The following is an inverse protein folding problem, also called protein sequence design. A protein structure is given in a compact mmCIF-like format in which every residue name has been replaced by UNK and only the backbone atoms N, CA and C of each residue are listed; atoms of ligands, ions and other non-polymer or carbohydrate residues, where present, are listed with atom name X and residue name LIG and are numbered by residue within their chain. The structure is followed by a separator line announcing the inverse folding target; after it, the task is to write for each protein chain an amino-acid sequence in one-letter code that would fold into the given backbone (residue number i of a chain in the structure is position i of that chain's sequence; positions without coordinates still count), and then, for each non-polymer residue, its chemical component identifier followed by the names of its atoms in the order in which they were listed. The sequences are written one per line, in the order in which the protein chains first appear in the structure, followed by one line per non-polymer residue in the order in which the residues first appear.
data_IF_402182088033
#
_entry.id   IF_402182088033
#
_cell.length_a   1.000
_cell.length_b   1.000
_cell.length_c   1.000
_cell.angle_alpha   90.00
_cell.angle_beta   90.00
_cell.angle_gamma   90.00
#
_symmetry.space_group_name_H-M   'P 1'
#
loop_
_entity.id
_entity.type
_entity.pdbx_description
1 polymer ?
#
# COMPACT_ATOMS: atom_id res chain seq x y z
N UNK A 1 -40.44 10.51 -16.42
CA UNK A 1 -40.04 12.03 -16.41
C UNK A 1 -40.33 12.09 -15.08
N UNK A 2 -39.08 11.81 -14.29
CA UNK A 2 -38.94 13.04 -13.23
C UNK A 2 -37.43 13.64 -13.14
N UNK A 3 -37.48 14.46 -13.38
CA UNK A 3 -36.84 15.64 -13.45
C UNK A 3 -36.17 16.01 -12.54
N UNK A 4 -35.16 14.94 -11.79
CA UNK A 4 -34.24 15.69 -10.74
C UNK A 4 -33.75 17.27 -10.70
N UNK A 5 -34.16 18.09 -10.27
CA UNK A 5 -34.04 19.44 -10.05
C UNK A 5 -32.30 19.66 -9.79
N UNK A 6 -32.10 20.12 -10.98
CA UNK A 6 -30.89 20.71 -11.44
C UNK A 6 -30.12 21.45 -9.74
N UNK A 7 -29.10 20.69 -9.03
CA UNK A 7 -28.41 21.28 -7.89
C UNK A 7 -27.86 22.93 -8.12
N UNK A 8 -28.57 23.29 -7.86
CA UNK A 8 -28.27 24.97 -7.09
C UNK A 8 -27.26 25.36 -6.22
N UNK A 9 -25.94 25.42 -6.53
CA UNK A 9 -24.95 25.58 -5.75
C UNK A 9 -24.71 24.89 -4.60
N UNK A 10 -24.02 23.69 -4.67
CA UNK A 10 -23.74 23.18 -3.77
C UNK A 10 -22.23 23.39 -3.30
N UNK A 11 -21.49 24.11 -2.70
CA UNK A 11 -20.58 24.30 -1.48
C UNK A 11 -19.49 23.61 -1.69
N UNK A 12 -18.41 23.49 -2.05
CA UNK A 12 -17.01 22.76 -1.63
C UNK A 12 -16.74 23.09 -0.48
N UNK A 13 -16.30 21.64 0.06
CA UNK A 13 -15.28 21.79 1.39
C UNK A 13 -14.10 21.50 1.15
N UNK A 14 -13.42 22.16 2.13
CA UNK A 14 -11.74 21.60 1.73
C UNK A 14 -11.05 21.16 3.07
N UNK A 15 -10.32 19.94 2.78
CA UNK A 15 -9.88 19.39 3.46
C UNK A 15 -8.31 19.97 3.43
N UNK A 16 -7.56 20.47 4.39
CA UNK A 16 -6.20 20.90 4.21
C UNK A 16 -4.99 20.69 5.55
N UNK A 17 -3.53 20.28 5.16
CA UNK A 17 -2.72 19.70 5.89
C UNK A 17 -2.15 21.25 6.59
N UNK A 18 -1.48 20.75 7.51
CA UNK A 18 -1.14 21.72 8.41
C UNK A 18 0.21 21.47 8.69
N UNK A 19 1.00 20.36 8.06
CA UNK A 19 2.86 19.70 8.45
C UNK A 19 3.28 20.73 7.09
N UNK A 20 4.13 21.22 7.69
CA UNK A 20 5.79 21.82 6.92
C UNK A 20 6.93 20.75 7.18
N UNK A 21 7.09 20.11 6.02
CA UNK A 21 8.42 19.51 6.06
C UNK A 21 8.57 18.43 6.62
N UNK A 22 7.27 17.90 6.43
CA UNK A 22 6.75 16.40 7.35
C UNK A 22 6.79 16.29 9.10
N UNK A 23 7.78 17.66 9.89
CA UNK A 23 7.65 17.25 11.09
C UNK A 23 7.39 18.61 11.53
N UNK A 24 7.07 19.49 11.05
CA UNK A 24 6.14 21.13 12.03
C UNK A 24 5.00 21.37 11.72
N UNK A 25 4.09 20.83 12.74
CA UNK A 25 2.31 21.26 12.51
C UNK A 25 2.25 22.92 12.82
N UNK A 26 1.63 23.04 11.90
CA UNK A 26 1.25 25.05 12.22
C UNK A 26 -0.11 24.80 12.85
N UNK A 27 -0.44 24.09 12.77
CA UNK A 27 -2.15 24.22 13.66
C UNK A 27 -2.22 25.15 14.49
N UNK A 28 -1.27 25.51 15.41
CA UNK A 28 -1.46 26.03 16.57
C UNK A 28 -1.49 27.52 16.22
N UNK A 29 -0.29 27.84 15.04
CA UNK A 29 -0.32 29.53 14.61
C UNK A 29 -1.34 29.46 13.56
N UNK A 30 -2.23 28.76 12.88
CA UNK A 30 -3.01 28.53 12.02
C UNK A 30 -4.33 29.32 12.45
N UNK A 31 -4.59 28.39 13.96
CA UNK A 31 -5.85 28.95 14.50
C UNK A 31 -5.43 30.35 15.16
N UNK A 32 -4.26 30.31 15.85
CA UNK A 32 -4.06 32.25 16.66
C UNK A 32 -4.33 33.15 15.56
N UNK A 33 -3.85 32.89 14.27
CA UNK A 33 -3.49 33.93 13.12
C UNK A 33 -5.31 34.34 12.47
N UNK A 34 -6.02 32.99 12.46
CA UNK A 34 -6.91 33.07 12.01
C UNK A 34 -7.00 32.86 10.47
N UNK A 35 -5.76 31.99 10.24
CA UNK A 35 -5.01 32.04 8.75
C UNK A 35 -4.85 30.33 8.39
N UNK A 36 -4.95 29.99 7.35
CA UNK A 36 -4.29 28.68 6.47
C UNK A 36 -3.25 29.19 5.54
N UNK A 37 -2.33 28.91 5.68
CA UNK A 37 -1.42 29.07 4.60
C UNK A 37 -0.59 27.93 4.25
N UNK A 38 -0.31 28.02 2.77
CA UNK A 38 0.16 26.59 1.68
C UNK A 38 1.71 26.72 2.48
N UNK A 39 2.24 25.56 2.81
CA UNK A 39 3.78 25.46 3.18
C UNK A 39 4.24 25.24 2.31
N UNK A 40 3.73 24.52 0.80
CA UNK A 40 4.17 24.08 -0.62
C UNK A 40 4.29 25.70 -1.17
N UNK A 41 5.49 25.98 -1.59
CA UNK A 41 5.82 27.47 -2.48
C UNK A 41 5.62 27.03 -4.09
N UNK A 42 5.52 25.97 -4.47
CA UNK A 42 5.34 25.56 -5.76
C UNK A 42 4.15 24.90 -6.25
N UNK A 43 3.92 24.48 -5.71
CA UNK A 43 2.36 23.19 -5.37
C UNK A 43 0.76 23.70 -4.90
N UNK A 44 -0.09 23.27 -5.21
CA UNK A 44 -1.24 23.56 -5.04
C UNK A 44 -1.81 25.15 -4.85
N UNK A 45 -1.23 25.85 -5.80
CA UNK A 45 -1.49 27.21 -5.94
C UNK A 45 -2.54 27.71 -6.26
N UNK A 46 -2.97 26.84 -7.65
CA UNK A 46 -4.48 27.33 -8.27
C UNK A 46 -5.17 26.91 -7.55
N UNK A 47 -5.30 25.35 -6.77
CA UNK A 47 -6.21 24.72 -5.82
C UNK A 47 -6.60 25.73 -5.02
N UNK A 48 -5.24 26.43 -4.30
CA UNK A 48 -5.87 27.41 -3.92
C UNK A 48 -6.81 28.97 -3.96
N UNK A 49 -6.29 29.38 -4.67
CA UNK A 49 -6.65 30.55 -6.11
C UNK A 49 -8.21 29.97 -6.15
N UNK A 50 -8.33 29.23 -6.17
CA UNK A 50 -9.78 28.24 -6.70
C UNK A 50 -11.00 28.56 -5.15
N UNK A 51 -10.19 28.72 -4.03
CA UNK A 51 -10.95 28.29 -2.66
C UNK A 51 -11.68 29.69 -2.64
N UNK A 52 -12.88 29.70 -2.37
CA UNK A 52 -14.11 31.27 -2.08
C UNK A 52 -14.40 31.28 -0.88
N UNK A 53 -14.15 33.09 -0.62
CA UNK A 53 -15.04 33.24 0.26
C UNK A 53 -16.26 32.23 0.54
N UNK A 54 -16.46 31.93 2.15
CA UNK A 54 -17.68 31.79 2.35
C UNK A 54 -17.37 29.68 2.35
N UNK A 55 -16.68 29.49 1.96
CA UNK A 55 -16.37 27.78 1.86
C UNK A 55 -16.12 26.93 3.12
N UNK A 56 -16.04 26.30 3.16
CA UNK A 56 -15.87 25.39 4.59
C UNK A 56 -14.78 25.06 4.18
N UNK A 57 -13.97 24.44 5.37
CA UNK A 57 -12.49 24.49 5.22
C UNK A 57 -12.08 23.67 6.48
N UNK A 58 -11.34 22.59 6.26
CA UNK A 58 -11.14 21.56 8.02
C UNK A 58 -9.08 21.34 7.41
N UNK A 59 -8.95 21.49 8.91
CA UNK A 59 -7.14 21.29 9.25
C UNK A 59 -7.48 19.82 9.55
N UNK A 60 -6.46 18.77 9.17
CA UNK A 60 -6.60 17.41 9.17
C UNK A 60 -5.29 16.71 8.93
N UNK A 61 -5.55 15.62 9.82
CA UNK A 61 -3.45 15.30 9.15
C UNK A 61 -4.20 13.40 8.97
N UNK A 62 -3.79 12.94 8.06
CA UNK A 62 -3.66 11.34 7.87
C UNK A 62 -2.51 10.24 8.50
N UNK A 63 -2.80 9.34 9.10
CA UNK A 63 -2.40 8.69 9.55
C UNK A 63 -2.72 7.27 9.61
N UNK A 64 -1.71 6.13 10.08
CA UNK A 64 -3.00 4.87 9.84
C UNK A 64 -2.71 3.86 11.39
N UNK A 65 -3.85 2.96 11.37
CA UNK A 65 -3.95 2.83 13.10
C UNK A 65 -4.16 1.13 13.21
N UNK A 66 -3.82 0.70 13.48
CA UNK A 66 -4.13 -1.01 13.87
C UNK A 66 -4.49 -1.47 15.02
N UNK A 67 -4.61 -0.80 16.17
CA UNK A 67 -4.86 -1.15 17.53
C UNK A 67 -5.65 -0.15 18.20
N UNK A 68 -6.51 0.14 19.02
CA UNK A 68 -7.10 0.81 19.77
C UNK A 68 -8.55 1.44 18.67
N UNK A 69 -8.76 1.06 17.97
CA UNK A 69 -10.15 1.53 16.68
C UNK A 69 -11.33 0.75 17.82
N UNK A 70 -12.16 1.86 17.47
CA UNK A 70 -13.55 1.47 17.57
C UNK A 70 -14.15 0.33 17.10
N UNK A 71 -14.02 -0.33 16.21
CA UNK A 71 -14.33 -1.23 15.72
C UNK A 71 -13.22 -2.63 15.42
N UNK A 72 -13.58 -4.20 14.95
CA UNK A 72 -12.78 -5.35 15.01
C UNK A 72 -12.37 -4.71 13.57
N UNK A 73 -11.08 -4.34 13.70
CA UNK A 73 -9.92 -3.78 12.23
C UNK A 73 -9.36 -5.93 11.65
N UNK A 74 -9.76 -6.86 12.40
CA UNK A 74 -9.49 -7.68 12.01
C UNK A 74 -7.92 -8.17 12.00
N UNK A 75 -6.76 -7.22 12.72
CA UNK A 75 -5.08 -7.36 12.94
C UNK A 75 -4.88 -6.26 11.40
N UNK A 76 -5.67 -5.59 10.66
CA UNK A 76 -5.62 -4.97 9.46
C UNK A 76 -5.49 -3.63 10.09
N UNK A 77 -4.59 -2.79 9.08
CA UNK A 77 -4.24 -1.47 9.32
C UNK A 77 -4.94 -0.89 8.78
N UNK A 78 -5.79 0.66 9.34
CA UNK A 78 -7.18 1.45 8.99
C UNK A 78 -6.17 2.34 8.81
N UNK A 79 -6.79 3.35 7.83
CA UNK A 79 -6.66 4.84 6.97
C UNK A 79 -7.61 5.73 8.49
N UNK A 80 -6.56 6.51 8.96
CA UNK A 80 -7.03 7.83 9.78
C UNK A 80 -7.08 8.73 9.38
N UNK A 81 -7.72 9.78 9.49
CA UNK A 81 -8.10 10.95 9.33
C UNK A 81 -8.75 12.05 10.39
N UNK A 82 -8.01 12.65 11.03
CA UNK A 82 -7.72 13.63 12.18
C UNK A 82 -8.11 14.77 11.90
N UNK A 83 -9.54 15.06 12.41
CA UNK A 83 -10.18 17.03 12.05
C UNK A 83 -9.31 17.35 13.35
N UNK A 84 -8.47 18.29 13.03
CA UNK A 84 -8.14 19.27 14.32
C UNK A 84 -8.99 20.71 14.44
N UNK A 85 -9.40 21.01 13.31
CA UNK A 85 -10.34 22.32 13.07
C UNK A 85 -11.02 22.67 12.04
N UNK A 86 -12.42 23.29 11.76
CA UNK A 86 -12.82 23.44 10.96
C UNK A 86 -13.35 24.95 11.02
N UNK A 87 -13.53 25.66 9.67
CA UNK A 87 -13.81 26.58 9.64
C UNK A 87 -14.64 27.14 8.47
N UNK A 88 -14.55 28.46 7.99
CA UNK A 88 -15.29 28.92 7.07
C UNK A 88 -14.56 30.42 6.28
N UNK A 89 -13.74 30.22 5.25
CA UNK A 89 -12.87 30.90 4.42
C UNK A 89 -13.80 32.24 4.35
N UNK A 90 -12.91 33.41 4.91
CA UNK A 90 -13.31 35.06 5.09
C UNK A 90 -12.65 35.63 4.06
N UNK A 91 -11.76 35.28 3.85
CA UNK A 91 -11.02 36.17 2.98
C UNK A 91 -9.83 35.36 1.97
N UNK A 92 -9.73 35.15 0.39
CA UNK A 92 -8.66 34.71 -0.21
C UNK A 92 -8.06 35.80 -0.76
N UNK A 93 -6.42 35.64 -1.04
CA UNK A 93 -5.69 37.15 -0.99
C UNK A 93 -5.27 36.90 -2.91
N UNK A 94 -5.51 35.44 -3.24
CA UNK A 94 -5.35 35.37 -4.50
C UNK A 94 -3.67 35.11 -4.80
N UNK A 95 -3.00 34.80 -4.01
CA UNK A 95 -1.52 34.60 -4.07
C UNK A 95 -1.64 33.30 -4.37
N UNK A 96 -2.52 32.30 -3.93
CA UNK A 96 -2.31 31.09 -4.15
C UNK A 96 -1.71 30.30 -2.90
N UNK A 97 -1.90 30.98 -1.72
CA UNK A 97 -1.06 30.22 -0.12
C UNK A 97 -1.22 30.79 0.83
N UNK A 98 -2.21 32.14 1.03
CA UNK A 98 -3.13 32.43 1.99
C UNK A 98 -4.71 32.86 2.21
N UNK A 99 -5.04 31.77 2.91
CA UNK A 99 -6.58 31.85 3.65
C UNK A 99 -6.32 32.57 5.09
N UNK A 100 -7.56 34.00 5.02
CA UNK A 100 -8.36 34.27 6.35
C UNK A 100 -9.56 32.94 6.65
N UNK A 101 -9.37 32.69 7.84
CA UNK A 101 -10.37 31.66 8.21
C UNK A 101 -10.61 32.11 9.89
N UNK A 102 -11.97 31.78 9.66
CA UNK A 102 -12.98 31.56 11.10
C UNK A 102 -12.76 30.23 11.66
N UNK A 103 -11.86 29.79 12.31
CA UNK A 103 -11.77 28.92 12.96
C UNK A 103 -12.76 28.31 14.29
N UNK A 104 -12.60 27.16 14.31
CA UNK A 104 -13.62 26.45 15.89
C UNK A 104 -12.28 25.08 15.98
N UNK A 105 -11.59 25.45 16.58
CA UNK A 105 -10.63 23.86 17.11
C UNK A 105 -11.25 22.85 17.73
N UNK A 106 -10.91 21.67 17.14
CA UNK A 106 -11.41 20.77 18.22
C UNK A 106 -10.13 19.89 18.90
N UNK A 107 -10.13 19.74 20.46
CA UNK A 107 -9.21 18.87 21.21
C UNK A 107 -10.26 18.19 22.21
N UNK A 108 -10.01 16.33 22.24
CA UNK A 108 -9.36 16.13 21.16
C UNK A 108 -9.68 16.31 19.52
N UNK A 109 -8.67 15.73 18.70
CA UNK A 109 -9.21 15.59 17.49
C UNK A 109 -9.98 14.66 17.17
N UNK A 110 -11.10 15.29 15.96
CA UNK A 110 -11.94 14.02 15.64
C UNK A 110 -11.59 13.56 14.57
N UNK A 111 -11.68 11.67 14.85
CA UNK A 111 -11.13 10.97 13.61
C UNK A 111 -12.04 10.22 13.04
N UNK A 112 -11.66 10.28 11.54
CA UNK A 112 -12.33 9.54 10.90
C UNK A 112 -11.99 8.32 10.09
N UNK A 113 -12.37 7.38 9.53
CA UNK A 113 -11.98 5.98 9.07
C UNK A 113 -12.06 5.96 7.61
N UNK A 114 -11.09 5.03 6.92
CA UNK A 114 -11.62 4.49 5.95
C UNK A 114 -11.51 5.18 4.52
N UNK A 115 -12.32 6.44 4.50
CA UNK A 115 -12.46 7.45 3.34
C UNK A 115 -11.10 8.24 3.64
N UNK A 116 -10.09 8.34 3.51
CA UNK A 116 -9.06 9.14 3.56
C UNK A 116 -8.22 10.13 2.29
N UNK A 117 -7.89 11.35 2.41
CA UNK A 117 -6.93 11.45 1.85
C UNK A 117 -5.71 11.80 2.18
N UNK A 118 -4.45 11.91 1.68
CA UNK A 118 -3.26 12.14 2.24
C UNK A 118 -2.58 13.33 1.82
N UNK A 119 -2.89 13.99 0.09
CA UNK A 119 -2.46 15.26 -0.24
C UNK A 119 -2.71 16.18 1.02
N UNK A 120 -2.31 17.29 0.78
CA UNK A 120 -2.40 18.61 1.41
C UNK A 120 -4.06 19.33 1.50
N UNK A 121 -3.69 18.98 0.16
CA UNK A 121 -5.18 20.06 -0.35
C UNK A 121 -6.06 19.13 -0.93
N UNK A 122 -7.59 18.88 -0.61
CA UNK A 122 -8.43 17.87 -0.89
C UNK A 122 -9.76 18.36 -1.28
N UNK A 123 -10.18 18.85 -2.28
CA UNK A 123 -11.51 19.26 -2.93
C UNK A 123 -12.66 18.49 -2.81
N UNK A 124 -13.30 18.14 -1.66
CA UNK A 124 -14.27 17.50 -1.72
C UNK A 124 -15.64 18.25 -2.03
N UNK A 125 -16.66 17.46 -2.98
CA UNK A 125 -17.82 17.81 -3.62
C UNK A 125 -19.14 16.92 -2.94
N UNK A 126 -20.43 17.60 -3.07
CA UNK A 126 -21.18 16.11 -1.97
C UNK A 126 -21.88 15.82 -3.47
N UNK A 127 -22.89 14.48 -3.18
CA UNK A 127 -23.57 14.27 -4.17
C UNK A 127 -22.34 12.70 -4.16
N UNK A 128 -22.25 12.45 -3.88
CA UNK A 128 -21.77 10.54 -3.62
C UNK A 128 -22.13 10.16 -1.60
N UNK A 129 -22.12 9.22 -1.43
CA UNK A 129 -22.54 8.91 -0.43
C UNK A 129 -21.10 8.90 0.44
N UNK A 130 -20.31 8.39 -0.02
CA UNK A 130 -18.77 8.22 0.86
C UNK A 130 -18.30 9.77 1.07
N UNK A 131 -18.97 11.16 0.27
CA UNK A 131 -18.78 12.81 0.13
C UNK A 131 -19.47 13.11 1.22
N UNK A 132 -20.77 12.52 1.43
CA UNK A 132 -21.82 12.96 2.03
C UNK A 132 -21.02 12.90 3.81
N UNK A 133 -20.84 11.54 3.89
CA UNK A 133 -20.46 11.23 4.82
C UNK A 133 -19.59 11.97 5.67
N UNK A 134 -18.69 11.90 4.93
CA UNK A 134 -17.47 12.74 5.63
C UNK A 134 -17.88 14.50 5.72
N UNK A 135 -18.25 14.84 4.88
CA UNK A 135 -19.34 16.39 4.87
C UNK A 135 -19.54 16.36 6.10
N UNK A 136 -20.98 15.60 6.19
CA UNK A 136 -21.57 15.54 7.88
C UNK A 136 -21.15 15.23 8.89
N UNK A 137 -19.68 14.62 8.29
CA UNK A 137 -19.06 14.03 9.94
C UNK A 137 -18.15 15.48 10.43
N UNK A 138 -17.40 15.54 9.33
CA UNK A 138 -16.88 17.25 9.54
C UNK A 138 -17.65 17.96 9.85
N UNK A 139 -18.33 19.05 8.92
CA UNK A 139 -18.50 19.92 9.91
C UNK A 139 -20.28 19.96 10.41
N UNK A 140 -20.97 18.85 10.14
CA UNK A 140 -22.19 18.99 10.55
C UNK A 140 -22.64 17.96 11.92
N UNK A 141 -21.29 17.30 12.70
CA UNK A 141 -20.83 16.85 13.65
C UNK A 141 -21.94 15.47 13.56
N UNK A 142 -22.14 14.72 12.38
CA UNK A 142 -23.27 13.36 12.14
C UNK A 142 -22.04 12.58 12.58
N UNK A 143 -22.19 11.28 13.30
CA UNK A 143 -21.44 10.39 13.65
C UNK A 143 -20.99 9.51 12.06
N UNK A 144 -20.19 9.02 11.84
CA UNK A 144 -19.54 8.56 11.01
C UNK A 144 -20.14 6.73 11.25
N UNK A 145 -20.84 6.31 9.85
CA UNK A 145 -21.39 4.87 9.80
C UNK A 145 -20.00 3.87 9.11
N UNK A 146 -19.42 3.57 10.56
CA UNK A 146 -18.48 2.94 10.46
C UNK A 146 -18.83 1.51 9.34
N UNK A 147 -20.03 0.84 10.29
CA UNK A 147 -20.64 -0.12 9.57
C UNK A 147 -20.88 -0.38 8.35
N UNK A 148 -21.09 0.81 7.67
CA UNK A 148 -21.20 1.27 5.96
C UNK A 148 -20.24 1.03 5.36
N UNK A 149 -19.12 1.83 5.70
CA UNK A 149 -17.59 1.79 5.31
C UNK A 149 -17.24 0.39 5.00
N UNK A 150 -17.23 -0.73 6.58
CA UNK A 150 -16.71 -1.97 6.58
C UNK A 150 -17.39 -2.60 5.40
N UNK A 151 -18.48 -2.49 5.50
CA UNK A 151 -19.15 -3.40 3.79
C UNK A 151 -19.09 -2.66 2.76
N UNK A 152 -19.04 -1.66 2.78
CA UNK A 152 -18.83 -1.09 1.03
C UNK A 152 -18.00 -1.98 0.47
N UNK A 153 -17.93 -2.07 -1.08
CA UNK A 153 -17.48 -3.15 -1.93
C UNK A 153 -15.45 -3.06 -1.67
N UNK A 154 -14.96 -2.02 -1.81
CA UNK A 154 -13.40 -1.73 -1.62
C UNK A 154 -13.20 -2.28 -0.50
N UNK A 155 -13.69 -2.03 1.41
CA UNK A 155 -13.30 -2.11 1.90
C UNK A 155 -13.90 -3.51 2.44
N UNK A 156 -14.87 -3.93 2.24
CA UNK A 156 -15.65 -5.12 2.35
C UNK A 156 -14.75 -6.44 3.00
N UNK A 157 -13.97 -7.19 1.81
CA UNK A 157 -12.91 -8.28 1.78
C UNK A 157 -11.99 -8.06 3.35
N UNK A 158 -11.57 -6.56 3.58
CA UNK A 158 -10.76 -6.43 4.55
C UNK A 158 -11.06 -6.06 6.05
N UNK A 159 -11.84 -5.67 6.08
CA UNK A 159 -12.60 -5.35 7.12
C UNK A 159 -14.53 -5.16 7.28
N UNK A 160 -15.03 -5.76 6.29
CA UNK A 160 -16.57 -6.28 6.72
C UNK A 160 -17.34 -7.44 7.05
N UNK A 161 -18.06 -7.40 7.52
CA UNK A 161 -18.96 -8.98 8.54
C UNK A 161 -18.68 -10.29 8.07
N UNK A 162 -18.39 -10.44 6.41
CA UNK A 162 -18.29 -11.40 6.13
C UNK A 162 -17.84 -12.80 6.74
N UNK A 163 -19.31 -13.62 6.08
CA UNK A 163 -19.04 -15.15 7.22
C UNK A 163 -17.61 -15.93 6.91
N UNK A 164 -17.57 -16.24 7.98
CA UNK A 164 -16.92 -17.83 7.90
C UNK A 164 -15.65 -18.39 6.91
N UNK A 165 -16.82 -18.80 5.71
CA UNK A 165 -16.51 -19.86 4.47
C UNK A 165 -15.77 -18.32 3.73
N UNK A 166 -15.61 -16.90 3.18
CA UNK A 166 -14.87 -15.96 3.06
C UNK A 166 -13.51 -16.09 3.34
N UNK A 167 -12.81 -16.30 4.39
CA UNK A 167 -11.80 -15.81 4.52
C UNK A 167 -10.55 -16.17 3.49
N UNK A 168 -10.65 -16.14 2.19
CA UNK A 168 -10.00 -15.93 1.26
C UNK A 168 -8.87 -15.56 1.08
N UNK A 169 -8.66 -14.30 1.52
CA UNK A 169 -7.61 -13.42 1.81
C UNK A 169 -6.84 -13.35 3.09
N UNK A 170 -6.76 -14.36 4.42
CA UNK A 170 -6.57 -14.44 5.03
C UNK A 170 -4.60 -14.28 5.21
N UNK A 171 -4.51 -15.23 4.51
CA UNK A 171 -3.06 -15.52 3.98
C UNK A 171 -2.37 -14.01 4.08
N UNK A 172 -2.96 -12.98 3.89
CA UNK A 172 -2.73 -11.77 4.05
C UNK A 172 -2.19 -10.97 4.97
N UNK A 173 -2.42 -11.10 5.88
CA UNK A 173 -2.17 -11.09 7.52
C UNK A 173 -0.61 -12.04 7.95
N UNK A 174 -0.71 -13.10 7.71
CA UNK A 174 0.60 -13.81 8.07
C UNK A 174 1.53 -13.97 7.06
N UNK A 175 1.60 -13.11 6.29
CA UNK A 175 2.47 -13.06 4.72
C UNK A 175 2.87 -11.42 5.11
N UNK A 176 2.11 -10.84 5.29
CA UNK A 176 2.11 -9.06 6.25
C UNK A 176 3.35 -9.25 7.20
N UNK A 177 2.78 -10.80 8.32
CA UNK A 177 3.59 -10.28 9.60
C UNK A 177 4.87 -11.12 9.39
N UNK A 178 5.22 -12.20 8.53
CA UNK A 178 6.27 -12.67 7.79
C UNK A 178 7.25 -11.64 7.32
N UNK A 179 6.76 -10.42 6.58
CA UNK A 179 7.80 -9.79 5.81
C UNK A 179 8.12 -8.41 7.00
N UNK A 180 7.17 -7.97 8.10
CA UNK A 180 7.36 -7.15 8.71
C UNK A 180 8.58 -7.87 9.64
N UNK A 181 8.53 -9.03 10.04
CA UNK A 181 9.35 -10.18 10.90
C UNK A 181 10.97 -10.55 10.17
N UNK A 182 10.73 -10.34 8.90
CA UNK A 182 11.91 -10.51 8.12
C UNK A 182 12.65 -9.45 8.00
N UNK A 183 11.92 -8.22 7.77
CA UNK A 183 12.84 -6.66 7.91
C UNK A 183 13.63 -6.81 8.72
N UNK A 184 13.50 -7.22 10.05
CA UNK A 184 14.68 -7.06 11.04
C UNK A 184 15.53 -7.80 10.92
N UNK A 185 15.94 -8.40 10.13
CA UNK A 185 16.87 -9.59 9.81
C UNK A 185 17.91 -9.05 8.43
N UNK A 186 17.60 -7.56 7.99
CA UNK A 186 18.30 -7.21 7.10
C UNK A 186 19.68 -7.04 7.58
N UNK A 187 20.03 -6.53 8.49
CA UNK A 187 21.19 -6.34 9.16
C UNK A 187 21.86 -7.35 9.97
N UNK A 188 21.20 -8.89 9.60
CA UNK A 188 21.61 -10.10 10.65
C UNK A 188 21.26 -11.53 9.54
N UNK A 189 21.74 -10.81 8.33
CA UNK A 189 21.76 -11.82 7.20
C UNK A 189 22.16 -13.33 7.35
N UNK A 190 23.49 -13.10 7.58
CA UNK A 190 23.93 -14.20 8.64
C UNK A 190 23.28 -15.07 9.14
N UNK A 191 22.60 -14.76 10.33
CA UNK A 191 21.40 -15.39 11.02
C UNK A 191 20.24 -15.85 10.33
N UNK A 192 19.71 -15.15 9.43
CA UNK A 192 19.06 -15.91 8.14
C UNK A 192 18.97 -16.87 7.75
N UNK A 193 19.82 -16.78 6.77
CA UNK A 193 20.59 -17.57 5.96
C UNK A 193 20.77 -19.12 6.32
N UNK A 194 21.59 -19.10 7.79
CA UNK A 194 21.80 -20.47 8.37
C UNK A 194 20.39 -20.58 9.20
N UNK A 195 19.47 -20.39 9.59
CA UNK A 195 18.20 -20.28 10.05
C UNK A 195 17.25 -20.99 8.23
N UNK A 196 17.78 -20.77 7.83
CA UNK A 196 17.03 -21.10 6.27
C UNK A 196 17.71 -22.70 5.83
N UNK A 197 19.21 -22.77 6.01
CA UNK A 197 19.68 -23.91 5.71
C UNK A 197 19.12 -25.35 6.95
N UNK A 198 19.50 -24.70 8.31
CA UNK A 198 18.59 -26.02 9.38
C UNK A 198 17.25 -25.85 8.78
N UNK A 199 16.79 -25.26 7.95
CA UNK A 199 15.18 -25.62 7.78
C UNK A 199 15.25 -26.27 6.75
N UNK A 200 16.12 -26.27 5.17
CA UNK A 200 16.14 -26.94 4.25
C UNK A 200 16.65 -28.60 4.95
N UNK A 201 17.63 -28.87 5.63
CA UNK A 201 17.90 -29.90 6.42
C UNK A 201 16.85 -30.89 6.58
N UNK A 202 15.40 -30.40 6.97
CA UNK A 202 14.66 -31.34 7.51
C UNK A 202 13.22 -31.19 6.32
N UNK A 203 13.44 -30.41 5.12
CA UNK A 203 12.32 -30.52 3.94
C UNK A 203 13.15 -30.79 3.27
N UNK A 204 12.93 -31.95 2.51
CA UNK A 204 13.66 -32.44 1.28
C UNK A 204 13.18 -31.39 -0.23
N UNK A 205 12.00 -30.71 0.07
CA UNK A 205 11.63 -30.30 -1.23
C UNK A 205 12.21 -28.22 -1.35
N UNK A 206 13.10 -28.41 -0.42
CA UNK A 206 14.02 -27.05 -0.35
C UNK A 206 15.47 -27.08 -0.96
N UNK A 207 15.51 -27.88 -2.29
CA UNK A 207 16.81 -27.69 -3.00
C UNK A 207 16.90 -26.94 -4.08
N UNK A 208 16.54 -25.81 -3.15
CA UNK A 208 17.14 -23.99 -4.18
C UNK A 208 18.19 -23.35 -3.12
N UNK A 209 19.02 -23.41 -2.50
CA UNK A 209 19.78 -22.72 -1.35
C UNK A 209 21.65 -23.19 -1.73
N UNK A 210 21.42 -23.91 -3.14
CA UNK A 210 22.93 -24.05 -4.11
C UNK A 210 22.98 -23.21 -5.01
N UNK A 211 24.36 -22.01 -4.46
CA UNK A 211 24.99 -21.01 -5.12
C UNK A 211 26.26 -21.35 -6.10
N UNK A 212 26.22 -21.10 -7.75
CA UNK A 212 27.68 -21.41 -8.01
C UNK A 212 28.35 -20.23 -7.85
N UNK A 213 29.76 -20.94 -7.27
CA UNK A 213 30.64 -19.85 -7.04
C UNK A 213 31.68 -19.60 -8.04
N UNK A 214 31.61 -20.32 -8.96
CA UNK A 214 32.08 -20.30 -10.73
C UNK A 214 31.61 -20.90 -11.34
N UNK A 215 31.23 -20.43 -13.05
CA UNK A 215 30.52 -20.63 -13.84
C UNK A 215 31.07 -21.86 -14.34
N UNK A 216 29.66 -23.16 -14.52
CA UNK A 216 30.00 -24.20 -14.86
C UNK A 216 30.69 -25.49 -13.80
N UNK A 217 30.75 -24.95 -12.47
CA UNK A 217 31.51 -25.75 -11.93
C UNK A 217 30.03 -26.07 -10.76
N UNK A 218 30.59 -27.39 -10.12
CA UNK A 218 29.30 -27.31 -9.19
C UNK A 218 29.79 -26.72 -7.65
N UNK A 219 28.43 -26.04 -7.19
CA UNK A 219 28.05 -25.29 -6.66
C UNK A 219 28.18 -25.28 -4.85
N UNK A 220 28.00 -25.04 -4.28
CA UNK A 220 27.74 -25.19 -2.56
C UNK A 220 26.74 -24.41 -1.69
N UNK A 221 26.69 -24.44 -0.49
CA UNK A 221 25.94 -23.61 0.00
C UNK A 221 25.45 -22.15 -0.21
N UNK A 222 24.25 -21.63 -0.54
CA UNK A 222 24.27 -20.14 -0.44
C UNK A 222 24.92 -19.44 0.37
N UNK A 223 25.05 -18.27 0.33
CA UNK A 223 25.82 -17.87 1.74
C UNK A 223 25.04 -16.27 2.14
N UNK A 224 24.38 -15.62 1.56
CA UNK A 224 23.28 -14.50 1.35
C UNK A 224 22.00 -14.77 0.30
N UNK A 225 21.10 -14.01 1.25
CA UNK A 225 19.97 -14.55 0.50
C UNK A 225 18.96 -12.66 0.53
N UNK A 226 18.43 -12.82 -0.64
CA UNK A 226 17.51 -11.45 -0.38
C UNK A 226 15.86 -11.56 0.41
N UNK A 227 15.12 -10.77 0.79
CA UNK A 227 14.08 -11.41 1.29
C UNK A 227 12.94 -11.33 0.95
N UNK A 228 12.88 -10.84 -0.67
CA UNK A 228 11.66 -11.70 -1.62
C UNK A 228 12.11 -12.83 -2.27
N UNK A 229 13.37 -13.53 -2.08
CA UNK A 229 13.71 -14.77 -2.24
C UNK A 229 13.39 -15.75 -0.88
N UNK A 230 13.67 -15.63 0.44
CA UNK A 230 13.73 -15.75 1.20
C UNK A 230 11.52 -15.72 1.47
N UNK A 231 11.01 -14.94 1.17
CA UNK A 231 10.01 -15.19 0.64
C UNK A 231 9.39 -16.21 -0.61
N UNK A 232 10.17 -16.20 -1.05
CA UNK A 232 10.14 -16.97 -2.31
C UNK A 232 10.16 -18.74 -1.80
N UNK A 233 10.52 -18.84 -1.02
CA UNK A 233 11.32 -20.08 -0.64
C UNK A 233 9.65 -21.16 -0.52
N UNK A 234 8.40 -20.39 0.15
CA UNK A 234 7.30 -20.84 0.38
C UNK A 234 6.23 -20.93 -0.83
N UNK A 235 6.60 -19.46 -1.90
CA UNK A 235 6.02 -19.13 -2.84
C UNK A 235 6.43 -19.64 -4.24
N UNK A 236 6.11 -20.91 -4.40
CA UNK A 236 6.93 -22.07 -5.61
C UNK A 236 5.75 -22.84 -5.67
N UNK A 237 5.66 -23.28 -7.72
CA UNK A 237 5.41 -24.40 -7.53
C UNK A 237 5.75 -25.66 -7.16
N UNK A 238 5.03 -25.86 -5.56
CA UNK A 238 5.09 -26.86 -5.16
C UNK A 238 3.66 -27.33 -4.31
N UNK A 239 3.45 -28.62 -4.01
CA UNK A 239 1.91 -28.89 -3.04
C UNK A 239 2.10 -27.78 -2.34
N UNK A 240 0.74 -27.80 -1.57
CA UNK A 240 0.05 -26.65 -0.69
C UNK A 240 0.41 -27.17 0.53
N UNK A 241 0.18 -28.75 1.01
CA UNK A 241 1.28 -29.17 2.15
C UNK A 241 2.89 -29.15 1.98
N UNK A 242 3.63 -29.07 1.25
CA UNK A 242 4.62 -28.40 1.50
C UNK A 242 5.18 -26.95 1.53
N UNK A 243 3.74 -26.17 1.07
CA UNK A 243 3.91 -24.73 1.30
C UNK A 243 3.60 -24.17 2.96
N UNK A 244 2.54 -25.08 3.13
CA UNK A 244 2.16 -25.00 4.64
C UNK A 244 3.42 -25.33 5.91
N UNK A 245 4.10 -26.34 5.46
CA UNK A 245 5.35 -26.86 6.33
C UNK A 245 6.99 -25.85 6.76
N UNK A 246 7.11 -25.33 4.86
CA UNK A 246 8.09 -24.34 4.82
C UNK A 246 7.19 -23.03 5.71
N UNK A 247 6.32 -22.65 5.10
CA UNK A 247 5.52 -21.20 5.62
C UNK A 247 5.84 -21.15 7.54
N UNK A 248 5.51 -22.41 8.01
CA UNK A 248 5.68 -22.76 9.68
C UNK A 248 7.08 -22.45 10.13
N UNK A 249 8.08 -23.18 9.70
CA UNK A 249 9.11 -23.78 10.16
C UNK A 249 9.85 -22.23 9.60
N UNK A 250 9.84 -20.97 8.66
CA UNK A 250 9.94 -19.97 8.66
C UNK A 250 9.19 -18.99 9.55
N UNK A 251 8.20 -18.51 9.60
CA UNK A 251 7.41 -18.76 10.66
C UNK A 251 7.82 -18.41 12.53
N UNK A 252 7.91 -20.07 12.61
CA UNK A 252 9.02 -20.30 13.61
C UNK A 252 10.31 -19.65 14.02
N UNK A 253 11.40 -19.89 12.97
CA UNK A 253 12.35 -18.83 12.94
C UNK A 253 12.58 -17.40 12.74
N UNK A 254 11.33 -16.66 12.05
CA UNK A 254 11.19 -15.28 12.57
C UNK A 254 10.35 -14.89 13.65
N UNK A 255 9.57 -15.42 14.50
CA UNK A 255 8.95 -15.32 15.51
C UNK A 255 7.81 -15.07 15.16
N UNK A 256 7.06 -15.21 13.90
CA UNK A 256 6.05 -15.21 13.41
C UNK A 256 4.36 -15.58 14.24
N UNK A 257 3.80 -14.94 15.00
CA UNK A 257 2.48 -15.65 15.78
C UNK A 257 1.35 -15.68 14.86
N UNK A 258 1.68 -15.66 13.95
CA UNK A 258 0.33 -15.81 13.19
C UNK A 258 0.29 -16.89 12.58
N UNK A 259 -1.06 -17.59 12.47
CA UNK A 259 -1.39 -18.45 12.04
C UNK A 259 -1.12 -18.91 10.49
N UNK A 260 -0.69 -19.61 9.94
CA UNK A 260 0.46 -19.95 8.70
C UNK A 260 -1.35 -20.15 7.80
N UNK A 261 -1.62 -19.94 6.58
CA UNK A 261 -3.00 -20.14 5.87
C UNK A 261 -3.24 -21.28 5.56
N UNK A 262 -4.39 -21.46 5.27
CA UNK A 262 -5.74 -22.87 5.05
C UNK A 262 -5.50 -22.55 3.61
N UNK A 263 -5.06 -21.74 2.88
CA UNK A 263 -5.51 -21.62 1.67
C UNK A 263 -4.62 -20.61 0.78
N UNK A 264 -4.10 -20.62 -0.13
CA UNK A 264 -2.72 -19.94 -1.38
C UNK A 264 -3.45 -19.55 -2.57
N UNK A 265 -4.80 -19.61 -2.43
CA UNK A 265 -5.56 -19.09 -4.26
C UNK A 265 -5.42 -17.27 -3.87
N UNK A 266 -5.15 -17.50 -5.27
CA UNK A 266 -4.81 -15.87 -5.86
C UNK A 266 -3.31 -15.27 -5.09
N UNK A 267 -2.80 -16.41 -5.02
CA UNK A 267 -1.06 -16.02 -4.72
C UNK A 267 -0.10 -16.34 -5.77
N UNK A 268 0.73 -15.83 -6.65
CA UNK A 268 1.46 -15.84 -7.74
C UNK A 268 2.49 -16.69 -7.27
N UNK A 269 2.91 -17.80 -7.53
CA UNK A 269 3.95 -18.69 -7.34
C UNK A 269 5.32 -18.24 -8.66
N UNK A 270 6.63 -18.40 -7.89
CA UNK A 270 7.70 -19.01 -8.60
C UNK A 270 7.94 -19.78 -9.74
N UNK A 271 8.53 -20.11 -11.08
CA UNK A 271 9.07 -21.29 -11.69
C UNK A 271 10.14 -21.60 -10.82
N UNK A 272 10.13 -23.23 -10.29
CA UNK A 272 10.73 -24.00 -9.84
C UNK A 272 11.97 -23.58 -10.19
N UNK A 273 12.47 -23.39 -11.05
CA UNK A 273 13.89 -23.67 -11.87
C UNK A 273 14.50 -21.96 -11.52
N UNK A 274 13.57 -20.90 -11.70
CA UNK A 274 14.14 -19.48 -11.32
C UNK A 274 13.44 -18.50 -9.90
N UNK A 275 13.69 -19.29 -8.82
CA UNK A 275 13.57 -19.02 -7.25
C UNK A 275 14.00 -17.89 -7.27
N UNK A 276 14.99 -17.44 -7.41
CA UNK A 276 16.22 -16.19 -6.49
C UNK A 276 15.44 -14.97 -7.55
N UNK A 277 15.78 -13.52 -6.97
CA UNK A 277 15.44 -12.13 -7.21
C UNK A 277 16.88 -12.09 -7.55
N UNK A 278 18.28 -12.86 -7.32
CA UNK A 278 19.73 -12.61 -7.99
C UNK A 278 20.54 -13.38 -8.69
N UNK A 279 21.61 -13.04 -9.32
CA UNK A 279 22.26 -13.83 -10.02
C UNK A 279 23.22 -14.67 -9.04
N UNK A 280 23.85 -16.26 -9.88
CA UNK A 280 24.46 -16.84 -8.93
C UNK A 280 25.57 -16.10 -8.47
N UNK A 281 26.56 -16.65 -7.16
CA UNK A 281 27.96 -15.59 -6.74
C UNK A 281 28.96 -15.30 -7.90
N UNK A 282 29.12 -16.51 -8.60
CA UNK A 282 29.91 -15.81 -10.12
C UNK A 282 29.69 -14.61 -10.71
N UNK A 283 28.39 -13.96 -10.83
CA UNK A 283 27.95 -12.88 -11.67
C UNK A 283 27.31 -11.75 -11.08
N UNK A 284 27.05 -11.87 -9.68
CA UNK A 284 26.09 -10.92 -8.42
C UNK A 284 27.13 -9.84 -8.35
N UNK A 285 26.76 -8.98 -8.33
CA UNK A 285 27.36 -7.69 -8.18
C UNK A 285 27.32 -7.44 -6.18
N UNK A 286 28.40 -6.52 -5.50
CA UNK A 286 28.22 -6.99 -4.62
C UNK A 286 27.28 -5.58 -3.66
N UNK A 287 26.74 -5.37 -4.65
CA UNK A 287 25.10 -4.60 -4.25
C UNK A 287 24.30 -4.93 -4.41
N UNK A 288 24.07 -6.28 -5.03
CA UNK A 288 22.67 -6.88 -5.82
C UNK A 288 21.57 -7.25 -4.60
N UNK A 289 22.22 -8.10 -3.51
CA UNK A 289 20.99 -8.17 -2.61
C UNK A 289 20.82 -7.06 -1.52
N UNK A 290 22.07 -6.17 -1.32
CA UNK A 290 21.08 -5.20 -0.46
C UNK A 290 20.13 -4.10 -1.44
N UNK A 291 20.55 -3.91 -2.22
CA UNK A 291 19.44 -3.41 -3.13
C UNK A 291 17.94 -3.96 -3.43
N UNK A 292 18.01 -5.39 -3.42
CA UNK A 292 16.65 -6.03 -2.96
C UNK A 292 16.27 -6.01 -1.34
N UNK A 293 17.02 -5.72 -0.44
CA UNK A 293 16.49 -5.29 0.98
C UNK A 293 16.10 -3.67 0.60
N UNK A 294 16.81 -2.92 0.14
CA UNK A 294 16.36 -1.54 -0.09
C UNK A 294 14.76 -1.40 -0.21
N UNK A 295 14.78 -1.96 -1.25
CA UNK A 295 13.37 -1.81 -2.30
C UNK A 295 12.40 -2.62 -1.44
N UNK A 296 12.68 -3.72 -0.41
CA UNK A 296 11.44 -4.08 0.44
C UNK A 296 11.38 -3.23 1.66
N UNK A 297 12.40 -2.90 1.92
CA UNK A 297 12.40 -1.99 3.00
C UNK A 297 11.18 -0.85 2.57
N UNK A 298 11.62 0.11 1.61
CA UNK A 298 11.04 1.12 1.28
C UNK A 298 9.26 0.70 0.54
N UNK A 299 9.24 -0.49 -0.19
CA UNK A 299 7.53 -1.05 -0.27
C UNK A 299 7.17 -1.37 0.76
N UNK A 300 7.66 -1.48 2.24
CA UNK A 300 6.96 -1.97 3.51
C UNK A 300 6.80 -0.31 3.85
N UNK A 301 7.79 1.00 4.23
CA UNK A 301 7.05 1.78 4.32
C UNK A 301 6.67 2.73 3.57
N UNK A 302 6.57 2.64 2.20
CA UNK A 302 5.32 3.65 1.13
C UNK A 302 4.14 2.99 1.22
N UNK A 303 3.84 1.55 1.91
CA UNK A 303 2.57 0.84 2.03
C UNK A 303 1.63 1.09 2.95
N UNK A 304 2.66 2.17 4.56
CA UNK A 304 2.47 2.09 5.56
C UNK A 304 2.20 4.17 5.78
N UNK A 305 3.19 4.57 5.21
CA UNK A 305 3.26 5.82 5.08
C UNK A 305 2.84 6.81 3.28
N UNK A 306 2.41 6.07 2.60
CA UNK A 306 1.45 6.40 1.47
C UNK A 306 1.49 8.29 1.36
N UNK A 307 2.63 8.64 1.26
CA UNK A 307 3.04 9.81 1.51
C UNK A 307 4.15 9.95 -0.03
N UNK A 308 4.51 11.83 0.02
CA UNK A 308 4.92 11.78 -1.51
C UNK A 308 6.80 11.20 -1.08
N UNK A 309 6.88 11.72 -0.27
CA UNK A 309 8.26 11.20 0.21
C UNK A 309 9.09 9.69 -0.15
N UNK A 310 7.80 8.83 0.73
CA UNK A 310 7.64 7.41 0.61
C UNK A 310 7.53 6.85 -0.60
N UNK A 311 6.67 7.57 -1.77
CA UNK A 311 6.66 6.99 -2.39
C UNK A 311 7.91 7.06 -3.74
N UNK A 312 8.52 8.65 -3.48
CA UNK A 312 9.76 9.22 -4.25
C UNK A 312 10.61 7.97 -3.88
N UNK A 313 10.64 7.55 -2.57
CA UNK A 313 11.86 6.65 -1.91
C UNK A 313 11.43 5.26 -2.40
N UNK A 314 10.27 4.92 -2.50
CA UNK A 314 9.67 3.87 -3.16
C UNK A 314 10.46 3.94 -4.77
N UNK A 315 9.90 4.68 -5.71
CA UNK A 315 10.22 5.02 -7.20
C UNK A 315 11.73 4.56 -7.30
N UNK A 316 12.22 5.14 -6.98
CA UNK A 316 14.00 5.20 -6.48
C UNK A 316 14.25 3.67 -6.50
N UNK A 317 13.97 3.52 -4.92
CA UNK A 317 14.53 1.80 -5.02
C UNK A 317 13.65 0.85 -6.07
N UNK A 318 12.57 1.02 -6.83
CA UNK A 318 11.98 0.01 -7.64
C UNK A 318 12.85 0.12 -9.08
N UNK A 319 13.19 1.50 -9.49
CA UNK A 319 14.13 1.65 -10.85
C UNK A 319 15.44 1.07 -10.46
N UNK A 320 16.11 1.42 -8.92
CA UNK A 320 17.30 0.79 -9.16
C UNK A 320 17.41 -0.70 -8.93
N UNK A 321 16.40 -1.37 -8.52
CA UNK A 321 16.74 -2.80 -8.23
C UNK A 321 15.96 -3.89 -9.90
N UNK A 322 15.63 -3.26 -10.24
CA UNK A 322 15.01 -3.69 -11.41
C UNK A 322 16.03 -3.89 -12.79
N UNK A 323 17.07 -3.35 -12.26
CA UNK A 323 18.70 -2.94 -13.36
C UNK A 323 19.20 -4.46 -12.56
N UNK A 324 19.17 -4.83 -11.89
CA UNK A 324 20.02 -6.30 -10.73
C UNK A 324 19.51 -7.26 -12.07
N UNK A 325 20.57 -8.42 -12.21
CA UNK A 325 19.88 -9.69 -12.33
C UNK A 325 19.33 -10.58 -11.75
N UNK A 326 18.53 -11.59 -12.12
CA UNK A 326 17.24 -12.29 -11.03
C UNK A 326 16.27 -11.58 -11.02
N UNK A 327 16.42 -10.33 -11.25
CA UNK A 327 15.09 -8.99 -11.34
C UNK A 327 13.74 -8.68 -12.55
N UNK A 328 12.78 -9.48 -12.48
CA UNK A 328 11.98 -8.86 -13.68
C UNK A 328 10.55 -9.04 -12.77
N UNK A 329 9.39 -9.51 -13.37
CA UNK A 329 8.08 -9.51 -12.96
C UNK A 329 8.34 -10.04 -11.71
N UNK A 330 8.69 -11.58 -11.49
CA UNK A 330 8.65 -11.41 -10.03
C UNK A 330 8.79 -10.39 -8.85
N UNK A 331 9.59 -9.08 -9.03
CA UNK A 331 9.83 -8.36 -8.34
C UNK A 331 8.19 -7.89 -7.79
N UNK A 332 7.40 -7.84 -8.67
CA UNK A 332 5.98 -6.95 -8.75
C UNK A 332 5.06 -8.48 -8.21
N UNK A 333 5.54 -9.74 -8.08
CA UNK A 333 5.05 -10.90 -7.23
C UNK A 333 5.62 -11.00 -5.61
N UNK A 334 6.94 -10.47 -5.60
CA UNK A 334 7.36 -10.01 -4.49
C UNK A 334 6.94 -8.93 -3.45
N UNK A 335 6.71 -7.61 -4.16
CA UNK A 335 6.03 -6.84 -3.54
C UNK A 335 4.24 -7.08 -3.27
N UNK A 336 3.47 -7.95 -4.10
CA UNK A 336 2.25 -8.18 -3.74
C UNK A 336 2.27 -9.29 -2.66
N UNK A 337 3.28 -9.96 -2.26
CA UNK A 337 3.58 -10.98 -1.42
C UNK A 337 3.41 -9.58 0.07
N UNK A 338 4.75 -9.22 0.43
CA UNK A 338 4.89 -8.22 1.29
C UNK A 338 3.67 -7.76 1.92
N UNK A 339 3.04 -6.79 0.83
CA UNK A 339 2.07 -5.77 1.36
C UNK A 339 0.76 -6.03 0.08
N UNK A 340 -0.19 -7.40 -0.05
CA UNK A 340 -1.06 -7.46 -1.10
C UNK A 340 -2.62 -6.21 -1.21
N UNK A 341 -2.45 -5.97 0.20
CA UNK A 341 -3.53 -4.60 -0.10
C UNK A 341 -3.00 -3.71 -0.72
N UNK A 342 -1.75 -3.28 -1.01
CA UNK A 342 -1.28 -1.83 -1.33
C UNK A 342 -0.15 -2.05 -2.84
N UNK A 343 0.13 -3.40 -3.43
CA UNK A 343 0.55 -3.39 -4.69
C UNK A 343 0.02 -4.46 -5.48
N UNK A 344 -0.33 -4.30 -6.96
CA UNK A 344 -0.75 -5.23 -7.87
C UNK A 344 0.52 -6.04 -8.18
N UNK A 345 0.40 -7.58 -8.11
CA UNK A 345 1.08 -8.27 -8.86
C UNK A 345 0.86 -8.17 -10.23
N UNK A 346 2.33 -7.89 -11.23
CA UNK A 346 1.99 -7.90 -12.31
C UNK A 346 3.00 -9.21 -13.23
N UNK A 347 2.45 -10.75 -12.47
CA UNK A 347 2.76 -12.32 -13.24
C UNK A 347 2.09 -12.23 -14.66
N UNK A 348 2.00 -13.03 -15.21
CA UNK A 348 1.48 -13.17 -16.66
C UNK A 348 0.30 -13.38 -16.46
N UNK A 349 -0.36 -13.99 -15.56
CA UNK A 349 -1.92 -14.15 -15.93
C UNK A 349 -2.68 -12.78 -15.09
N UNK A 350 -1.91 -12.26 -14.16
CA UNK A 350 -2.44 -10.32 -13.84
C UNK A 350 -2.27 -9.63 -14.86
N UNK A 351 -1.28 -9.54 -15.56
CA UNK A 351 -0.76 -8.88 -16.51
C UNK A 351 -1.99 -9.29 -18.01
N UNK A 352 -2.35 -10.57 -18.08
CA UNK A 352 -3.22 -10.81 -19.22
C UNK A 352 -4.87 -10.47 -18.42
N UNK A 353 -5.11 -10.41 -17.38
CA UNK A 353 -6.80 -10.14 -16.69
C UNK A 353 -6.64 -8.42 -16.84
N UNK A 354 -5.99 -7.80 -16.52
CA UNK A 354 -5.38 -6.02 -16.72
C UNK A 354 -5.82 -5.94 -17.87
N UNK A 355 -4.79 -6.23 -18.87
CA UNK A 355 -5.43 -5.71 -20.40
C UNK A 355 -6.28 -6.51 -21.00
N UNK A 356 -6.49 -7.81 -21.04
CA UNK A 356 -7.47 -8.09 -21.41
C UNK A 356 -8.60 -7.85 -21.09
N UNK A 357 -9.10 -7.83 -20.27
CA UNK A 357 -10.61 -7.61 -19.17
C UNK A 357 -10.90 -6.55 -18.65
N UNK A 358 -9.58 -5.93 -17.75
CA UNK A 358 -9.99 -4.64 -17.54
C UNK A 358 -9.67 -3.34 -18.37
N UNK A 359 -9.40 -3.27 -19.85
CA UNK A 359 -8.65 -2.37 -20.41
C UNK A 359 -7.65 -1.59 -19.89
N UNK A 360 -6.55 -2.03 -18.98
CA UNK A 360 -5.88 -1.00 -18.73
C UNK A 360 -4.51 -1.34 -19.21
N UNK A 361 -3.59 -0.25 -19.96
CA UNK A 361 -2.68 -0.65 -20.71
C UNK A 361 -1.28 -0.45 -19.12
N UNK A 362 -0.84 -1.28 -19.51
CA UNK A 362 0.63 -1.32 -18.78
C UNK A 362 1.90 -0.92 -19.35
N UNK A 363 2.88 -0.01 -19.16
CA UNK A 363 3.94 0.60 -19.32
C UNK A 363 5.06 -0.15 -19.12
N UNK A 364 5.66 -0.41 -20.30
CA UNK A 364 6.98 -1.17 -20.14
C UNK A 364 8.06 -0.44 -20.55
N UNK A 365 8.26 0.86 -19.87
CA UNK A 365 9.56 1.97 -20.23
C UNK A 365 10.47 1.40 -19.76
N UNK A 366 10.62 0.82 -18.59
CA UNK A 366 12.27 -0.53 -18.23
C UNK A 366 12.59 -1.09 -18.39
N UNK A 367 13.85 -1.58 -17.92
CA UNK A 367 15.06 -2.62 -18.67
C UNK A 367 14.14 -3.94 -18.97
N UNK A 368 14.60 -4.21 -20.26
CA UNK A 368 14.18 -5.85 -21.08
C UNK A 368 12.33 -5.29 -21.36
N UNK A 369 11.77 -4.41 -21.31
CA UNK A 369 10.79 -4.09 -21.89
C UNK A 369 9.25 -4.63 -20.63
N UNK A 370 10.06 -4.08 -19.59
CA UNK A 370 8.80 -4.08 -17.77
C UNK A 370 8.66 -2.93 -17.29
N UNK A 371 7.75 -3.09 -16.90
CA UNK A 371 7.66 -1.53 -15.84
C UNK A 371 9.05 -0.99 -14.94
N UNK A 372 8.90 0.42 -15.47
CA UNK A 372 10.03 1.14 -14.20
C UNK A 372 8.93 1.53 -13.19
N UNK A 373 9.16 2.07 -12.31
CA UNK A 373 8.70 2.39 -10.86
C UNK A 373 7.09 3.23 -11.61
N UNK A 374 7.77 4.58 -12.45
CA UNK A 374 6.40 5.57 -13.02
C UNK A 374 5.45 4.54 -13.71
N UNK A 375 5.31 3.60 -14.57
CA UNK A 375 4.94 2.79 -15.36
C UNK A 375 3.44 1.60 -14.21
N UNK A 376 4.56 1.61 -13.26
CA UNK A 376 4.25 0.24 -12.35
C UNK A 376 3.09 1.32 -11.24
N UNK A 377 3.07 2.40 -11.24
CA UNK A 377 2.55 3.12 -10.68
C UNK A 377 1.96 3.99 -10.78
N UNK A 378 1.45 4.25 -11.72
CA UNK A 378 0.59 4.33 -12.71
C UNK A 378 -0.92 3.42 -12.82
N UNK A 379 -0.17 2.08 -12.90
CA UNK A 379 -1.16 0.73 -12.79
C UNK A 379 -1.87 0.59 -11.65
N UNK A 380 -0.97 1.14 -10.75
CA UNK A 380 -1.23 1.29 -9.43
C UNK A 380 -2.58 1.95 -8.95
N UNK A 381 -2.25 3.43 -9.38
CA UNK A 381 -3.31 4.30 -8.97
C UNK A 381 -4.62 4.36 -9.57
N UNK A 382 -4.30 4.18 -11.14
CA UNK A 382 -5.48 3.16 -11.67
C UNK A 382 -6.42 2.56 -11.38
N UNK A 383 -5.86 1.13 -10.80
CA UNK A 383 -6.53 0.32 -10.33
C UNK A 383 -7.02 0.65 -8.79
N UNK A 384 -6.82 1.31 -8.36
CA UNK A 384 -6.92 1.97 -6.72
C UNK A 384 -7.95 3.07 -7.12
N UNK A 385 -8.51 3.97 -8.02
CA UNK A 385 -9.56 4.23 -8.75
C UNK A 385 -10.13 3.43 -9.00
N UNK A 386 -10.03 2.67 -9.93
CA UNK A 386 -11.35 1.93 -10.72
C UNK A 386 -12.02 0.86 -9.45
N UNK A 387 -11.20 0.64 -8.31
CA UNK A 387 -11.43 -0.28 -7.36
C UNK A 387 -12.84 0.38 -6.24
N UNK A 388 -12.70 1.74 -6.59
CA UNK A 388 -13.36 2.41 -5.95
C UNK A 388 -15.17 2.16 -6.83
N UNK A 389 -15.26 2.06 -7.73
CA UNK A 389 -16.69 2.01 -8.17
C UNK A 389 -17.05 0.72 -8.25
N UNK A 390 -18.54 0.60 -7.62
CA UNK A 390 -19.67 0.05 -7.56
C UNK A 390 -19.61 -1.33 -8.24
N UNK A 391 -19.30 -0.52 -9.62
CA UNK A 391 -19.92 -1.86 -10.45
C UNK A 391 -18.73 -2.57 -11.29
N UNK A 392 -17.40 -2.17 -10.80
CA UNK A 392 -16.24 -2.78 -10.90
C UNK A 392 -16.22 -4.37 -10.72
N UNK A 393 -15.65 -4.59 -11.51
CA UNK A 393 -15.91 -6.58 -11.12
C UNK A 393 -14.61 -7.38 -9.69
N UNK A 394 -13.79 -6.04 -9.39
CA UNK A 394 -13.38 -6.21 -8.55
C UNK A 394 -13.01 -5.15 -7.60
N UNK A 395 -12.48 -5.29 -6.19
CA UNK A 395 -12.35 -4.16 -5.50
C UNK A 395 -11.24 -4.27 -4.29
N UNK A 396 -9.72 -4.88 -5.08
CA UNK A 396 -8.74 -4.60 -3.98
C UNK A 396 -7.88 -5.74 -5.12
N UNK A 397 -6.45 -5.72 -5.03
CA UNK A 397 -5.16 -6.15 -5.50
C UNK A 397 -5.67 -7.56 -5.53
N UNK A 398 -5.68 -8.39 -4.23
CA UNK A 398 -6.32 -9.90 -3.64
C UNK A 398 -6.96 -10.21 -4.69
N UNK A 399 -8.99 -9.43 -4.89
CA UNK A 399 -9.66 -10.18 -5.49
C UNK A 399 -8.77 -10.14 -7.16
N UNK A 400 -8.48 -8.81 -7.45
CA UNK A 400 -7.65 -9.13 -8.95
C UNK A 400 -7.07 -10.16 -8.98
N UNK A 401 -6.31 -10.82 -8.56
CA UNK A 401 -5.16 -11.56 -8.63
C UNK A 401 -5.84 -12.73 -8.56
N UNK A 402 -6.78 -13.26 -7.99
CA UNK A 402 -7.82 -14.33 -7.62
C UNK A 402 -8.45 -14.32 -9.32
N UNK A 403 -8.99 -13.20 -9.27
CA UNK A 403 -9.78 -13.33 -10.38
C UNK A 403 -8.76 -13.68 -11.55
N UNK A 404 -7.95 -13.06 -11.74
CA UNK A 404 -6.59 -13.81 -12.95
C UNK A 404 -6.31 -14.88 -12.75
N UNK A 405 -6.63 -16.10 -11.94
CA UNK A 405 -6.25 -17.24 -11.73
C UNK A 405 -7.09 -18.13 -12.15
N UNK A 406 -8.91 -17.60 -12.09
CA UNK A 406 -10.11 -18.02 -12.72
C UNK A 406 -10.46 -17.84 -14.17
#
# INVERSE_FOLDING_TARGET
MNSKIEGAGARACWFVGATYDGTEDQTHRFLQEGVWENGCQDKYLDAVKSIQVGDRIAIKSTYTRKHDLPFDNRGQTVSVMAIKAIGTVKQNLGDGRVLKVAWKHFDPPREWYFYTYRSTIWRVLPGDWTTDALIGFTFEEKAQDINRFRNAPYWRERFGDSTVDKRRFNWTRFYEAVADKLLTFRNRRDELISGIHAIAEKIDCMSILNDQYQKTVPGGPLKDICPFTAMGIFNRGITDANRKTIASELARLLGVSEPVPDSFEGIPVLNNQRTWFFGYSYRRQPDDIDTLWEAFAQAIAFAESNDADSRSAFAAAYDNVTQRWGVGWNLTMGLYWIRPWNFPTLDGQSQRYISKKLNIQIGMNGPKERCNATDYLAVLDTLEARFQEDAYPVHSFPELSLAAWL
#
